data_IF_860293759234
#
_entry.id   IF_860293759234
#
_cell.length_a   1.000
_cell.length_b   1.000
_cell.length_c   1.000
_cell.angle_alpha   90.00
_cell.angle_beta   90.00
_cell.angle_gamma   90.00
#
_symmetry.space_group_name_H-M   'P 1'
#
loop_
_entity.id
_entity.type
_entity.pdbx_description
1 polymer ?
#
# COMPACT_ATOMS: atom_id res chain seq x y z
N UNK A 1 55.38 28.69 -92.43
CA UNK A 1 55.24 29.69 -93.57
C UNK A 1 53.74 29.61 -93.09
N UNK A 2 53.22 29.98 -92.93
CA UNK A 2 51.73 30.78 -93.15
C UNK A 2 50.52 30.13 -93.25
N UNK A 3 49.48 30.55 -92.83
CA UNK A 3 47.95 30.23 -92.79
C UNK A 3 47.39 29.11 -92.35
N UNK A 4 46.56 29.12 -91.18
CA UNK A 4 44.95 29.85 -91.19
C UNK A 4 44.17 28.55 -92.00
N UNK A 5 43.20 27.68 -91.83
CA UNK A 5 42.00 27.75 -92.34
C UNK A 5 40.96 27.42 -90.29
N UNK A 6 39.88 28.18 -90.79
CA UNK A 6 38.21 27.95 -89.95
C UNK A 6 37.77 26.42 -90.19
N UNK A 7 37.82 25.86 -89.64
CA UNK A 7 36.02 25.06 -89.82
C UNK A 7 35.96 23.73 -88.58
N UNK A 8 35.50 24.07 -87.22
CA UNK A 8 35.18 23.40 -85.99
C UNK A 8 34.32 23.72 -85.40
N UNK A 9 33.10 23.53 -86.07
CA UNK A 9 31.82 23.66 -85.67
C UNK A 9 31.20 22.32 -86.24
N UNK A 10 30.77 21.55 -84.87
CA UNK A 10 30.51 20.12 -85.36
C UNK A 10 31.54 18.41 -85.69
N UNK A 11 32.16 18.65 -84.25
CA UNK A 11 32.70 17.13 -83.93
C UNK A 11 32.17 16.84 -82.71
N UNK A 12 31.21 16.95 -81.97
CA UNK A 12 30.73 16.09 -81.03
C UNK A 12 29.69 15.08 -80.79
N UNK A 13 29.80 14.39 -82.11
CA UNK A 13 28.58 13.62 -82.56
C UNK A 13 29.58 11.99 -83.38
N UNK A 14 30.42 11.80 -82.45
CA UNK A 14 30.89 10.41 -82.64
C UNK A 14 32.07 10.56 -81.28
N UNK A 15 31.61 10.25 -79.92
CA UNK A 15 32.48 9.75 -79.32
C UNK A 15 31.96 8.93 -78.43
N UNK A 16 31.78 7.74 -78.53
CA UNK A 16 31.05 6.45 -77.75
C UNK A 16 31.68 6.03 -76.18
N UNK A 17 32.80 6.48 -75.91
CA UNK A 17 32.91 6.72 -74.82
C UNK A 17 32.80 7.73 -73.93
N UNK A 18 31.46 9.17 -74.19
CA UNK A 18 31.16 9.61 -73.40
C UNK A 18 29.98 9.26 -72.92
N UNK A 19 29.36 8.16 -72.78
CA UNK A 19 27.98 7.74 -72.93
C UNK A 19 28.23 7.39 -70.76
N UNK A 20 29.26 6.69 -70.99
CA UNK A 20 29.78 6.17 -69.39
C UNK A 20 29.80 7.03 -67.99
N UNK A 21 29.93 8.14 -68.64
CA UNK A 21 30.51 9.60 -67.33
C UNK A 21 28.92 9.60 -67.09
N UNK A 22 27.96 10.48 -67.83
CA UNK A 22 26.51 10.79 -67.25
C UNK A 22 25.42 9.55 -66.73
N UNK A 23 25.39 8.14 -67.44
CA UNK A 23 25.16 7.12 -66.56
C UNK A 23 26.03 6.79 -65.14
N UNK A 24 27.12 7.02 -65.07
CA UNK A 24 27.75 6.74 -63.71
C UNK A 24 27.40 7.57 -62.77
N UNK A 25 27.61 8.60 -63.22
CA UNK A 25 27.03 10.00 -62.92
C UNK A 25 25.40 10.09 -61.82
N UNK A 26 24.21 9.86 -62.90
CA UNK A 26 23.09 9.15 -62.64
C UNK A 26 23.10 7.97 -61.53
N UNK A 27 23.84 6.91 -61.43
CA UNK A 27 24.12 5.60 -60.52
C UNK A 27 24.40 6.13 -59.30
N UNK A 28 25.76 7.00 -59.14
CA UNK A 28 26.24 7.51 -58.35
C UNK A 28 25.31 8.15 -57.56
N UNK A 29 24.54 8.98 -58.18
CA UNK A 29 23.85 9.39 -57.54
C UNK A 29 22.23 8.93 -57.26
N UNK A 30 22.26 8.06 -57.15
CA UNK A 30 21.34 6.80 -57.15
C UNK A 30 21.64 6.31 -55.76
N UNK A 31 23.12 5.76 -55.98
CA UNK A 31 23.52 5.27 -54.48
C UNK A 31 23.65 6.18 -53.47
N UNK A 32 24.14 7.25 -53.86
CA UNK A 32 24.52 8.36 -52.51
C UNK A 32 22.83 8.44 -51.91
N UNK A 33 21.53 8.55 -52.95
CA UNK A 33 20.64 8.60 -52.22
C UNK A 33 20.13 7.83 -51.70
N UNK A 34 20.23 6.54 -51.52
CA UNK A 34 20.18 5.34 -50.96
C UNK A 34 21.05 5.44 -49.96
N UNK A 35 21.86 5.42 -49.59
CA UNK A 35 22.76 5.61 -48.69
C UNK A 35 22.06 6.31 -47.30
N UNK A 36 21.95 7.74 -48.16
CA UNK A 36 21.70 8.51 -47.43
C UNK A 36 20.52 8.76 -46.43
N UNK A 37 19.27 7.97 -46.64
CA UNK A 37 18.31 7.29 -47.05
C UNK A 37 17.92 6.11 -45.70
N UNK A 38 18.98 4.97 -45.77
CA UNK A 38 19.18 4.24 -44.84
C UNK A 38 20.08 4.88 -43.50
N UNK A 39 20.55 5.78 -43.52
CA UNK A 39 21.75 6.31 -42.29
C UNK A 39 20.35 7.50 -42.03
N UNK A 40 19.64 7.88 -42.27
CA UNK A 40 18.67 8.78 -41.34
C UNK A 40 17.37 7.89 -40.88
N UNK A 41 17.53 6.81 -41.70
CA UNK A 41 16.34 6.11 -41.15
C UNK A 41 17.17 5.20 -39.71
N UNK A 42 18.45 5.01 -39.79
CA UNK A 42 18.79 4.36 -38.87
C UNK A 42 18.74 5.52 -37.37
N UNK A 43 19.27 6.32 -37.60
CA UNK A 43 19.07 7.82 -36.39
C UNK A 43 17.91 7.98 -36.10
N UNK A 44 16.91 7.70 -37.00
CA UNK A 44 15.55 7.86 -36.66
C UNK A 44 15.24 7.26 -35.54
N UNK A 45 15.13 5.77 -35.69
CA UNK A 45 14.87 4.60 -35.36
C UNK A 45 16.17 4.72 -34.08
N UNK A 46 16.92 5.31 -33.90
CA UNK A 46 17.73 4.63 -32.30
C UNK A 46 17.22 5.98 -31.82
N UNK A 47 17.09 7.33 -32.16
CA UNK A 47 16.30 8.41 -31.54
C UNK A 47 15.34 8.00 -30.81
N UNK A 48 14.24 7.61 -31.95
CA UNK A 48 13.31 6.96 -31.60
C UNK A 48 13.09 5.99 -30.06
N UNK A 49 13.83 5.04 -29.79
CA UNK A 49 14.21 3.83 -29.25
C UNK A 49 14.79 4.62 -27.85
N UNK A 50 15.78 5.73 -27.95
CA UNK A 50 15.92 6.69 -27.11
C UNK A 50 15.27 7.03 -26.17
N UNK A 51 13.91 7.88 -26.92
CA UNK A 51 13.14 8.54 -26.17
C UNK A 51 12.57 7.88 -25.54
N UNK A 52 12.01 6.48 -26.22
CA UNK A 52 11.17 5.66 -25.40
C UNK A 52 11.51 5.14 -23.84
N UNK A 53 13.00 5.00 -23.98
CA UNK A 53 13.68 4.55 -22.67
C UNK A 53 14.12 5.69 -22.27
N UNK A 54 13.57 6.50 -22.55
CA UNK A 54 13.74 8.19 -21.70
C UNK A 54 12.77 7.87 -20.70
N UNK A 55 11.52 8.27 -21.78
CA UNK A 55 10.19 8.56 -21.32
C UNK A 55 9.59 7.47 -19.83
N UNK A 56 10.30 5.71 -20.42
CA UNK A 56 10.09 4.43 -19.48
C UNK A 56 10.62 4.76 -18.54
N UNK A 57 12.16 5.15 -18.50
CA UNK A 57 12.66 5.30 -17.25
C UNK A 57 12.36 6.84 -16.27
N UNK A 58 11.73 7.56 -17.29
CA UNK A 58 11.11 9.29 -16.46
C UNK A 58 9.96 8.44 -15.79
N UNK A 59 9.22 7.55 -16.10
CA UNK A 59 7.87 7.00 -15.39
C UNK A 59 7.86 6.24 -14.21
N UNK A 60 8.89 5.25 -14.79
CA UNK A 60 9.57 4.35 -13.72
C UNK A 60 9.98 5.24 -12.47
N UNK A 61 10.77 6.05 -13.11
CA UNK A 61 11.68 7.03 -11.76
C UNK A 61 10.67 7.70 -10.40
N UNK A 62 10.00 8.65 -11.29
CA UNK A 62 8.48 9.00 -10.72
C UNK A 62 8.19 8.06 -9.95
N UNK A 63 7.79 6.68 -10.15
CA UNK A 63 6.94 5.87 -9.91
C UNK A 63 8.08 5.09 -8.43
N UNK A 64 8.94 5.40 -9.00
CA UNK A 64 9.83 4.76 -7.49
C UNK A 64 10.15 5.62 -5.83
N UNK A 65 10.12 6.67 -6.76
CA UNK A 65 9.88 7.90 -5.48
C UNK A 65 8.90 7.84 -5.10
N UNK A 66 7.65 7.86 -5.36
CA UNK A 66 6.37 7.29 -5.11
C UNK A 66 6.18 6.23 -3.97
N UNK A 67 6.89 5.37 -4.19
CA UNK A 67 6.92 4.10 -3.10
C UNK A 67 8.05 4.33 -2.37
N UNK A 68 8.91 5.37 -2.23
CA UNK A 68 10.17 5.12 -1.07
C UNK A 68 10.09 6.59 -0.29
N UNK A 69 9.15 7.49 -0.85
CA UNK A 69 8.92 8.91 -0.54
C UNK A 69 8.72 8.47 1.90
N UNK A 70 8.88 9.45 2.23
CA UNK A 70 8.51 8.88 4.05
C UNK A 70 7.71 9.12 4.54
N UNK A 71 7.17 10.38 3.98
CA UNK A 71 5.51 11.04 4.35
C UNK A 71 4.19 9.83 3.75
N UNK A 72 3.40 9.44 4.61
CA UNK A 72 2.57 8.25 4.44
C UNK A 72 1.30 9.05 3.55
N UNK A 73 1.49 10.47 3.19
CA UNK A 73 -0.04 11.03 2.68
C UNK A 73 0.83 10.96 1.26
N UNK A 74 -0.95 10.77 0.32
CA UNK A 74 -0.99 10.48 -1.10
C UNK A 74 -0.04 12.26 -1.76
N UNK A 75 -0.57 13.37 -1.43
CA UNK A 75 -0.11 14.04 -2.39
C UNK A 75 1.32 14.68 -1.89
N UNK A 76 1.81 14.73 -1.04
CA UNK A 76 3.43 15.38 -0.86
C UNK A 76 3.97 14.02 -1.81
N UNK A 77 3.63 12.63 -1.88
CA UNK A 77 4.33 11.76 -2.38
C UNK A 77 4.25 12.03 -4.31
N UNK A 78 3.06 12.17 -4.72
CA UNK A 78 2.66 12.73 -5.60
C UNK A 78 3.52 13.90 -6.51
N UNK A 79 3.82 14.43 -5.35
CA UNK A 79 4.45 16.03 -5.50
C UNK A 79 5.90 15.31 -6.48
N UNK A 80 6.67 14.87 -5.12
CA UNK A 80 7.74 14.64 -5.72
C UNK A 80 8.40 12.94 -6.30
N UNK A 81 7.01 12.20 -6.78
CA UNK A 81 6.94 11.56 -8.02
C UNK A 81 6.89 12.66 -9.19
N UNK A 82 6.10 13.54 -9.30
CA UNK A 82 5.61 14.18 -10.44
C UNK A 82 7.42 15.14 -10.91
N UNK A 83 7.97 15.50 -9.81
CA UNK A 83 9.55 16.22 -9.64
C UNK A 83 10.33 15.47 -10.31
N UNK A 84 10.70 14.16 -9.61
CA UNK A 84 11.64 13.82 -10.23
C UNK A 84 11.24 12.82 -11.51
N UNK A 85 10.01 12.64 -12.22
CA UNK A 85 9.61 12.45 -13.26
C UNK A 85 10.32 13.67 -14.43
N UNK A 86 9.50 14.78 -13.97
CA UNK A 86 10.24 15.78 -14.69
C UNK A 86 12.00 16.55 -14.50
N UNK A 87 12.53 15.97 -13.52
CA UNK A 87 14.13 15.76 -13.49
C UNK A 87 14.53 15.11 -14.78
N UNK A 88 14.13 13.67 -14.44
CA UNK A 88 14.71 12.50 -15.40
C UNK A 88 14.64 13.72 -16.70
N UNK A 89 13.17 13.62 -17.13
CA UNK A 89 12.46 13.74 -18.71
C UNK A 89 13.94 14.92 -19.09
N UNK A 90 13.52 16.05 -18.54
CA UNK A 90 14.61 17.56 -18.78
C UNK A 90 16.26 17.20 -18.52
N UNK A 91 16.36 15.98 -18.42
CA UNK A 91 17.98 15.97 -17.88
C UNK A 91 18.61 15.88 -19.57
N UNK A 92 17.67 15.21 -20.21
CA UNK A 92 18.86 15.06 -21.71
C UNK A 92 18.58 16.80 -22.74
N UNK A 93 19.07 17.43 -22.68
CA UNK A 93 19.20 18.55 -23.68
C UNK A 93 18.85 18.47 -24.86
N UNK A 94 18.38 17.43 -25.29
CA UNK A 94 17.72 17.37 -26.93
C UNK A 94 16.59 16.77 -26.70
N UNK A 95 15.53 16.90 -25.77
CA UNK A 95 14.39 15.80 -25.97
C UNK A 95 13.63 17.63 -25.19
N UNK A 96 12.57 17.81 -25.59
CA UNK A 96 11.45 18.40 -24.57
C UNK A 96 10.36 17.52 -24.02
N UNK A 97 10.29 18.03 -23.15
CA UNK A 97 9.42 17.70 -22.14
C UNK A 97 7.70 17.71 -22.57
N UNK A 98 7.14 16.94 -23.58
CA UNK A 98 5.92 18.04 -23.95
C UNK A 98 4.36 17.60 -23.13
N UNK A 99 4.25 16.86 -22.47
CA UNK A 99 3.29 16.55 -21.15
C UNK A 99 3.39 15.66 -20.36
N UNK A 100 3.34 16.31 -18.80
CA UNK A 100 3.08 15.41 -18.09
C UNK A 100 2.14 15.18 -17.10
N UNK A 101 1.47 14.05 -17.34
CA UNK A 101 0.26 13.61 -16.70
C UNK A 101 0.34 13.03 -15.51
N UNK A 102 -0.14 13.03 -14.37
CA UNK A 102 0.07 12.46 -13.10
C UNK A 102 -1.60 12.45 -12.51
N UNK A 103 -2.03 11.40 -12.89
CA UNK A 103 -3.22 11.30 -12.60
C UNK A 103 -3.43 10.82 -10.92
N UNK A 104 -4.48 11.72 -10.55
CA UNK A 104 -4.84 11.54 -8.96
C UNK A 104 -4.85 10.53 -8.15
N UNK A 105 -4.26 10.56 -6.84
CA UNK A 105 -4.60 9.16 -6.14
C UNK A 105 -5.42 8.47 -5.72
N UNK A 106 -5.96 7.41 -6.00
CA UNK A 106 -6.93 6.95 -5.85
C UNK A 106 -6.45 5.97 -5.05
N UNK A 107 -7.51 5.71 -3.52
CA UNK A 107 -7.23 4.67 -2.59
C UNK A 107 -7.76 3.29 -2.52
N UNK A 108 -7.44 2.32 -2.27
CA UNK A 108 -8.14 1.16 -2.01
C UNK A 108 -7.73 0.63 -0.37
N UNK A 109 -8.15 -0.46 -0.81
CA UNK A 109 -8.15 -1.17 0.97
C UNK A 109 -6.82 -1.51 1.52
N UNK A 110 -5.76 -1.56 -0.04
CA UNK A 110 -4.13 -2.43 0.59
C UNK A 110 -3.34 -1.05 0.17
N UNK A 111 -3.29 -0.01 0.09
CA UNK A 111 -2.53 1.19 -0.14
C UNK A 111 -3.35 2.42 -1.23
N UNK A 112 -2.25 2.80 -1.47
CA UNK A 112 -2.55 4.01 -2.74
C UNK A 112 -1.83 3.70 -3.57
N UNK A 113 -2.46 4.12 -4.64
CA UNK A 113 -2.28 3.58 -6.22
C UNK A 113 -2.10 5.32 -6.99
N UNK A 114 -1.51 5.31 -8.33
CA UNK A 114 -1.23 6.43 -8.76
C UNK A 114 -0.61 6.06 -10.23
N UNK A 115 -0.87 6.53 -11.31
CA UNK A 115 -0.58 6.64 -13.05
C UNK A 115 -0.03 7.31 -13.39
N UNK A 116 1.30 7.44 -13.19
CA UNK A 116 2.28 8.52 -14.19
C UNK A 116 2.65 8.31 -15.53
N UNK A 117 1.97 9.57 -16.37
CA UNK A 117 2.27 9.26 -17.62
C UNK A 117 2.93 10.43 -18.06
N UNK A 118 4.11 9.89 -18.85
CA UNK A 118 4.96 11.04 -18.58
C UNK A 118 5.36 10.68 -20.86
N UNK A 119 5.11 12.06 -21.41
CA UNK A 119 4.95 12.66 -22.53
C UNK A 119 6.60 13.04 -23.18
N UNK A 120 7.10 12.77 -23.78
CA UNK A 120 8.69 13.11 -24.73
C UNK A 120 8.20 13.43 -25.99
N UNK A 121 8.74 14.58 -26.19
CA UNK A 121 9.23 15.16 -27.75
C UNK A 121 10.40 15.29 -28.30
N UNK A 122 11.08 14.70 -29.79
CA UNK A 122 11.74 14.85 -30.27
C UNK A 122 11.62 15.57 -31.33
N UNK A 123 12.35 16.19 -32.00
CA UNK A 123 12.80 17.14 -33.02
C UNK A 123 14.10 17.32 -33.43
N UNK A 124 14.36 16.03 -34.62
CA UNK A 124 15.22 15.23 -35.46
C UNK A 124 15.92 16.77 -36.01
N UNK A 125 16.88 17.43 -36.22
CA UNK A 125 17.68 18.20 -37.16
C UNK A 125 18.30 17.00 -38.07
N UNK A 126 17.64 16.66 -39.15
CA UNK A 126 17.76 15.89 -40.27
C UNK A 126 19.34 16.50 -41.24
N UNK A 127 20.53 17.15 -41.15
CA UNK A 127 21.25 17.76 -42.20
C UNK A 127 21.05 17.11 -43.53
N UNK A 128 20.57 15.78 -43.67
CA UNK A 128 20.05 15.29 -45.05
C UNK A 128 18.59 15.66 -45.93
N UNK A 129 18.22 16.18 -44.49
CA UNK A 129 16.56 15.96 -44.94
C UNK A 129 16.38 17.27 -46.66
N UNK A 130 17.58 18.17 -46.46
CA UNK A 130 16.88 19.13 -47.65
C UNK A 130 17.16 18.87 -48.90
N UNK A 131 17.54 17.47 -49.09
CA UNK A 131 17.54 16.69 -50.14
C UNK A 131 16.42 15.76 -50.47
N UNK A 132 15.54 15.49 -49.28
CA UNK A 132 14.53 14.82 -49.89
C UNK A 132 12.92 15.36 -49.65
N UNK A 133 13.10 16.93 -49.21
CA UNK A 133 11.92 18.10 -48.95
C UNK A 133 11.49 18.37 -47.86
N UNK A 134 10.77 19.28 -47.60
CA UNK A 134 10.60 20.44 -46.56
C UNK A 134 10.14 19.69 -45.32
N UNK A 135 9.87 18.43 -45.67
CA UNK A 135 8.78 17.43 -45.14
C UNK A 135 9.37 16.75 -43.59
N UNK A 136 11.09 16.32 -43.88
CA UNK A 136 12.02 15.48 -43.41
C UNK A 136 12.24 15.57 -41.44
N UNK A 137 11.81 16.18 -41.02
CA UNK A 137 12.12 16.74 -39.60
C UNK A 137 10.58 16.97 -39.22
N UNK A 138 9.78 15.52 -38.99
CA UNK A 138 8.53 15.07 -37.99
C UNK A 138 8.82 15.25 -36.59
N UNK A 139 8.06 16.20 -35.48
CA UNK A 139 8.44 15.31 -34.08
C UNK A 139 8.10 14.13 -33.72
N UNK A 140 8.59 13.45 -33.43
CA UNK A 140 8.31 12.19 -32.31
C UNK A 140 7.96 12.18 -31.20
N UNK A 141 6.95 11.71 -31.16
CA UNK A 141 6.84 11.56 -29.54
C UNK A 141 6.58 9.76 -28.77
N UNK A 142 6.83 10.01 -27.88
CA UNK A 142 6.54 8.88 -27.12
C UNK A 142 6.09 8.78 -25.49
N UNK A 143 5.04 8.20 -25.57
CA UNK A 143 4.10 8.19 -24.12
C UNK A 143 4.69 7.26 -23.43
N UNK A 144 5.08 7.38 -22.07
CA UNK A 144 5.24 5.71 -21.30
C UNK A 144 4.22 5.80 -20.37
N UNK A 145 4.06 5.09 -19.37
CA UNK A 145 3.02 5.44 -18.25
C UNK A 145 3.33 4.21 -17.12
N UNK A 146 3.26 4.69 -15.76
CA UNK A 146 4.26 3.67 -14.96
C UNK A 146 2.91 3.62 -13.68
N UNK A 147 2.53 2.34 -13.11
CA UNK A 147 1.26 2.53 -12.31
C UNK A 147 2.45 2.40 -10.81
N UNK A 148 2.10 3.11 -10.06
CA UNK A 148 2.75 2.63 -8.51
C UNK A 148 2.16 2.46 -7.67
N UNK A 149 2.51 1.29 -6.40
CA UNK A 149 1.07 1.04 -5.60
C UNK A 149 1.81 1.11 -4.16
N UNK A 150 1.76 2.26 -3.31
CA UNK A 150 2.34 2.19 -2.13
C UNK A 150 1.37 1.42 -0.84
N UNK A 151 1.97 0.26 -0.44
CA UNK A 151 1.08 -0.16 0.56
C UNK A 151 2.66 -0.51 1.93
N UNK A 152 1.97 0.10 2.62
CA UNK A 152 2.72 -0.72 3.80
C UNK A 152 2.48 -1.61 4.92
N UNK A 153 2.96 -2.31 5.59
CA UNK A 153 2.41 -3.40 6.51
C UNK A 153 1.53 -2.62 7.69
N UNK A 154 0.10 -2.95 7.78
CA UNK A 154 -0.79 -1.41 8.36
C UNK A 154 -0.96 -2.63 9.94
N UNK A 155 -0.71 -1.80 10.96
CA UNK A 155 -0.62 -2.78 11.64
C UNK A 155 -2.12 -2.21 12.96
N UNK A 156 -2.70 -0.27 12.48
CA UNK A 156 -3.89 -0.21 13.09
C UNK A 156 -4.64 0.71 11.90
N UNK A 157 -5.57 0.42 11.86
CA UNK A 157 -6.48 0.65 11.49
C UNK A 157 -7.96 1.31 12.10
N UNK A 158 -8.13 2.37 12.26
CA UNK A 158 -9.69 2.91 13.14
C UNK A 158 -10.44 3.36 11.93
N UNK A 159 -11.90 2.84 11.81
CA UNK A 159 -12.34 2.88 10.85
C UNK A 159 -14.00 4.17 11.30
N UNK A 160 -14.11 4.74 12.49
CA UNK A 160 -14.62 6.29 13.17
C UNK A 160 -14.58 6.85 12.27
N UNK A 161 -15.38 7.75 11.60
CA UNK A 161 -15.44 8.76 10.70
C UNK A 161 -15.68 10.25 11.27
N UNK A 162 -16.28 9.89 12.29
CA UNK A 162 -16.38 11.94 13.03
C UNK A 162 -15.77 11.96 14.13
N UNK A 163 -15.85 11.05 15.45
CA UNK A 163 -15.13 11.14 16.91
C UNK A 163 -13.84 10.72 16.63
N UNK A 164 -13.48 10.83 17.59
CA UNK A 164 -12.07 10.36 17.92
C UNK A 164 -11.57 8.84 17.80
N UNK A 165 -10.70 8.48 16.82
CA UNK A 165 -10.39 7.26 16.46
C UNK A 165 -9.12 6.57 17.10
N UNK A 166 -8.16 7.21 17.42
CA UNK A 166 -7.18 6.87 17.82
C UNK A 166 -6.77 7.73 18.99
N UNK A 167 -6.82 7.23 20.38
CA UNK A 167 -6.51 7.77 21.45
C UNK A 167 -5.30 7.21 22.33
N UNK A 168 -4.34 7.98 23.28
CA UNK A 168 -3.58 8.04 24.21
C UNK A 168 -3.03 8.47 25.42
N UNK A 169 -3.21 8.04 26.47
CA UNK A 169 -3.72 8.93 27.82
C UNK A 169 -2.97 8.16 28.69
N UNK A 170 -2.94 8.99 30.00
CA UNK A 170 -2.32 8.29 31.38
C UNK A 170 -1.75 7.50 31.30
N UNK A 171 -0.02 7.90 30.52
CA UNK A 171 1.08 6.90 30.14
C UNK A 171 0.45 5.29 29.38
N UNK A 172 -0.32 5.55 28.69
CA UNK A 172 -0.01 4.83 27.48
C UNK A 172 0.59 4.56 26.69
N UNK A 173 1.55 3.56 25.91
CA UNK A 173 2.25 3.13 25.30
C UNK A 173 2.00 1.81 24.36
N UNK A 174 2.08 2.87 22.86
CA UNK A 174 1.70 2.11 21.57
C UNK A 174 3.03 2.02 20.65
N UNK A 175 4.07 0.72 20.90
CA UNK A 175 4.92 0.79 19.74
C UNK A 175 4.49 -0.36 19.14
N UNK A 176 4.52 0.05 17.47
CA UNK A 176 4.37 -0.59 16.21
C UNK A 176 5.91 -0.33 15.55
N UNK A 177 6.76 -1.24 15.39
CA UNK A 177 7.97 -1.56 15.08
C UNK A 177 7.48 -2.39 13.78
N UNK A 178 7.80 -1.25 12.25
CA UNK A 178 7.47 -1.69 10.86
C UNK A 178 6.24 -1.57 10.01
N UNK A 179 5.56 -0.80 10.57
CA UNK A 179 4.51 -0.97 10.20
C UNK A 179 3.54 0.56 10.41
N UNK A 180 2.38 0.82 9.85
CA UNK A 180 2.23 2.20 9.59
C UNK A 180 0.28 2.04 10.73
N UNK A 181 0.24 3.44 11.08
CA UNK A 181 -1.41 3.55 12.21
C UNK A 181 -1.78 4.56 11.22
N UNK A 182 -3.00 4.02 10.94
CA UNK A 182 -4.02 5.11 10.73
C UNK A 182 -5.65 5.53 11.25
N UNK A 183 -5.97 6.88 11.03
CA UNK A 183 -7.27 6.61 11.60
C UNK A 183 -8.31 7.83 10.60
N UNK A 184 -9.04 7.28 10.13
CA UNK A 184 -10.28 7.00 8.78
C UNK A 184 -11.37 8.69 9.61
N UNK A 185 -11.02 9.29 10.70
CA UNK A 185 -11.78 10.11 11.40
C UNK A 185 -11.65 11.16 10.79
N UNK A 186 -12.49 12.09 10.29
CA UNK A 186 -11.95 13.44 10.10
C UNK A 186 -12.79 14.46 10.90
N UNK A 187 -13.04 14.07 12.56
CA UNK A 187 -12.69 15.25 13.61
C UNK A 187 -11.25 15.56 13.66
N UNK A 188 -12.20 17.30 14.38
CA UNK A 188 -10.92 18.30 15.00
C UNK A 188 -10.29 17.15 16.26
N UNK A 189 -10.43 15.84 16.46
CA UNK A 189 -9.88 15.03 17.35
C UNK A 189 -9.56 13.44 16.66
N UNK A 190 -8.78 13.60 14.96
CA UNK A 190 -8.86 12.32 14.98
C UNK A 190 -8.16 11.25 15.37
N UNK A 191 -7.02 12.00 15.80
CA UNK A 191 -6.00 11.16 16.40
C UNK A 191 -5.63 11.98 17.91
N UNK A 192 -5.90 11.46 18.71
CA UNK A 192 -5.31 12.45 20.64
C UNK A 192 -3.94 11.79 21.68
N UNK A 193 -3.10 12.41 21.27
CA UNK A 193 -2.38 12.22 22.28
C UNK A 193 -1.98 13.39 23.00
N UNK A 194 -2.30 12.63 24.46
CA UNK A 194 -2.81 13.19 25.84
C UNK A 194 -1.24 12.73 26.76
N UNK A 195 -1.07 12.01 26.77
CA UNK A 195 0.26 11.31 27.23
C UNK A 195 0.71 10.17 27.26
N UNK A 196 1.84 10.24 27.37
CA UNK A 196 2.79 8.40 27.14
C UNK A 196 3.23 8.50 26.16
N UNK A 197 3.49 7.28 25.21
CA UNK A 197 4.84 6.93 24.25
C UNK A 197 3.76 6.24 22.57
N UNK A 198 4.03 6.73 21.71
CA UNK A 198 3.73 6.24 20.63
C UNK A 198 4.55 6.18 19.38
N UNK A 199 5.45 4.87 18.77
CA UNK A 199 6.47 4.65 18.01
C UNK A 199 5.58 4.16 16.95
N UNK A 200 5.67 4.38 15.56
CA UNK A 200 5.82 3.81 14.45
C UNK A 200 6.60 4.31 13.13
N UNK A 201 6.22 3.53 12.15
CA UNK A 201 6.65 3.67 11.00
C UNK A 201 6.12 4.81 10.06
N UNK A 202 4.88 5.25 10.81
CA UNK A 202 4.07 6.42 10.19
C UNK A 202 3.01 6.93 10.68
N UNK A 203 2.04 7.77 11.18
CA UNK A 203 0.84 7.77 11.48
C UNK A 203 0.42 8.91 10.72
N UNK A 204 -0.93 8.58 9.99
CA UNK A 204 -1.88 9.08 9.66
C UNK A 204 -3.49 9.42 9.90
N UNK A 205 -3.59 10.62 9.89
CA UNK A 205 -4.88 11.02 10.36
C UNK A 205 -5.89 11.61 9.63
N UNK A 206 -7.07 11.12 8.78
CA UNK A 206 -8.06 12.09 7.86
C UNK A 206 -8.08 12.87 8.61
N UNK A 207 -8.53 13.32 9.99
CA UNK A 207 -8.79 14.73 10.57
C UNK A 207 -7.51 15.48 11.37
N UNK A 208 -7.77 15.95 12.43
CA UNK A 208 -7.24 16.65 13.14
C UNK A 208 -6.35 16.17 13.64
N UNK A 209 -5.15 16.55 14.53
CA UNK A 209 -3.86 15.62 15.81
C UNK A 209 -4.42 16.87 16.43
N UNK A 210 -4.49 15.53 18.19
CA UNK A 210 -4.11 16.84 18.90
C UNK A 210 -2.61 16.27 19.77
N UNK A 211 -2.09 17.12 20.07
CA UNK A 211 -0.77 16.61 21.18
C UNK A 211 -0.43 17.09 22.04
N UNK A 212 -0.52 16.57 22.88
CA UNK A 212 0.03 17.49 24.04
C UNK A 212 1.44 17.41 24.41
N UNK A 213 2.36 18.34 24.82
CA UNK A 213 3.59 18.37 25.04
C UNK A 213 4.39 17.16 25.77
N UNK A 214 3.64 16.49 26.54
CA UNK A 214 3.57 15.39 27.10
C UNK A 214 4.01 13.69 26.85
N UNK A 215 2.79 14.36 25.70
CA UNK A 215 3.30 12.63 24.54
C UNK A 215 4.79 12.58 23.80
N UNK A 216 5.25 11.44 23.84
CA UNK A 216 6.29 11.49 22.85
C UNK A 216 5.60 10.09 22.04
N UNK A 217 6.16 11.13 20.45
CA UNK A 217 5.12 10.59 19.58
C UNK A 217 6.13 10.67 18.17
N UNK A 218 6.77 9.41 17.81
CA UNK A 218 7.86 9.60 16.72
C UNK A 218 7.30 8.49 15.57
N UNK A 219 7.50 8.93 14.61
CA UNK A 219 7.74 10.17 13.83
C UNK A 219 6.28 11.01 14.51
N UNK A 220 6.75 12.51 14.09
CA UNK A 220 5.35 13.06 14.08
C UNK A 220 4.15 12.55 12.98
N UNK A 221 3.00 13.09 13.89
CA UNK A 221 2.21 12.32 12.84
C UNK A 221 0.98 13.53 11.82
N UNK A 222 1.50 12.98 11.05
CA UNK A 222 0.29 13.75 10.28
C UNK A 222 -1.51 13.43 9.85
N UNK A 223 -1.35 15.17 9.53
CA UNK A 223 -3.13 15.13 9.42
C UNK A 223 -2.94 15.61 7.92
N UNK A 224 -4.54 15.17 7.67
CA UNK A 224 -5.35 15.50 6.05
C UNK A 224 -4.87 14.64 5.13
N UNK A 225 -4.80 13.00 6.08
CA UNK A 225 -4.75 12.05 4.87
C UNK A 225 -6.33 11.27 4.37
N UNK A 226 -6.45 10.74 3.43
CA UNK A 226 -7.36 10.18 2.99
C UNK A 226 -8.04 8.73 4.14
N UNK A 227 -9.55 8.85 4.13
CA UNK A 227 -9.97 7.45 4.68
C UNK A 227 -9.64 6.14 3.94
N UNK A 228 -8.93 5.18 4.15
CA UNK A 228 -8.45 3.89 3.79
C UNK A 228 -9.97 3.18 3.84
N UNK A 229 -10.50 2.81 2.55
CA UNK A 229 -11.85 1.96 3.18
C UNK A 229 -11.31 0.44 3.79
N UNK A 230 -12.71 -0.20 4.43
CA UNK A 230 -11.96 -1.04 5.39
C UNK A 230 -11.77 -2.23 4.10
N UNK A 231 -10.29 -2.90 4.71
CA UNK A 231 -9.93 -4.26 4.09
C UNK A 231 -10.62 -5.39 4.31
N UNK A 232 -11.06 -5.22 5.08
CA UNK A 232 -11.75 -6.82 5.13
C UNK A 232 -13.51 -6.54 5.13
N UNK A 233 -14.12 -5.64 4.81
CA UNK A 233 -15.54 -5.31 4.28
C UNK A 233 -15.84 -6.27 3.31
N UNK A 234 -15.69 -7.38 2.48
CA UNK A 234 -15.63 -8.18 2.18
C UNK A 234 -15.46 -10.09 2.89
N UNK A 235 -15.11 -9.70 3.58
CA UNK A 235 -14.52 -10.84 4.30
C UNK A 235 -15.97 -11.93 5.44
N UNK A 236 -16.37 -12.65 4.25
CA UNK A 236 -17.65 -13.47 4.61
C UNK A 236 -16.96 -14.42 6.06
N UNK A 237 -17.15 -13.77 7.26
CA UNK A 237 -17.56 -14.65 8.44
C UNK A 237 -18.53 -16.05 8.09
N UNK A 238 -17.98 -17.32 8.43
CA UNK A 238 -18.45 -18.46 8.59
C UNK A 238 -19.96 -18.54 9.30
N UNK A 239 -20.93 -18.56 8.55
CA UNK A 239 -22.29 -19.07 9.22
C UNK A 239 -21.95 -19.58 10.36
N UNK A 240 -22.58 -19.15 11.12
CA UNK A 240 -23.19 -20.59 12.75
C UNK A 240 -24.54 -20.70 12.73
N UNK A 241 -24.56 -22.23 12.90
CA UNK A 241 -26.35 -22.58 13.01
C UNK A 241 -26.87 -22.33 14.70
N UNK A 242 -27.31 -23.15 14.77
CA UNK A 242 -27.84 -23.27 16.48
C UNK A 242 -26.70 -23.59 17.22
N UNK A 243 -26.80 -23.17 18.58
CA UNK A 243 -26.50 -22.69 19.91
C UNK A 243 -25.88 -24.17 20.09
N UNK A 244 -24.94 -24.35 20.50
CA UNK A 244 -24.26 -25.76 20.87
C UNK A 244 -23.90 -25.90 22.32
N UNK A 245 -23.96 -24.77 23.09
CA UNK A 245 -23.48 -24.53 24.31
C UNK A 245 -24.27 -23.04 24.79
N UNK A 246 -24.91 -22.92 25.93
CA UNK A 246 -25.55 -21.92 26.61
C UNK A 246 -25.37 -21.93 27.68
N UNK A 247 -25.27 -20.42 28.15
CA UNK A 247 -24.62 -19.69 29.06
C UNK A 247 -23.22 -20.20 29.64
N UNK A 248 -22.47 -20.16 28.76
CA UNK A 248 -21.10 -21.29 29.18
C UNK A 248 -20.39 -20.65 30.42
N UNK A 249 -19.69 -21.22 31.34
CA UNK A 249 -19.47 -20.53 32.44
C UNK A 249 -18.15 -21.69 33.06
N UNK A 250 -16.83 -21.75 32.83
CA UNK A 250 -15.79 -22.18 33.09
C UNK A 250 -15.37 -21.77 34.72
N UNK A 251 -15.78 -22.50 35.94
CA UNK A 251 -15.70 -22.17 36.83
C UNK A 251 -14.66 -23.17 37.77
N UNK A 252 -14.75 -24.50 37.11
CA UNK A 252 -13.64 -25.54 37.77
C UNK A 252 -12.75 -25.59 38.19
N UNK A 253 -12.00 -26.00 39.02
CA UNK A 253 -10.41 -25.97 38.97
C UNK A 253 -9.66 -27.11 38.54
N UNK A 254 -9.17 -27.43 37.72
CA UNK A 254 -8.93 -28.15 37.04
C UNK A 254 -8.50 -27.89 35.30
N UNK A 255 -7.75 -29.00 34.92
CA UNK A 255 -7.50 -28.94 33.40
C UNK A 255 -8.69 -28.84 32.52
N UNK A 256 -9.26 -27.68 31.96
CA UNK A 256 -10.67 -27.59 31.20
C UNK A 256 -10.43 -27.44 29.98
N UNK A 257 -10.74 -28.66 28.91
CA UNK A 257 -10.08 -27.98 27.85
C UNK A 257 -11.82 -27.45 27.11
N UNK A 258 -11.80 -26.64 26.28
CA UNK A 258 -12.72 -26.10 25.34
C UNK A 258 -12.96 -26.75 23.85
N UNK A 259 -13.73 -27.07 23.66
CA UNK A 259 -13.86 -27.38 21.85
C UNK A 259 -14.86 -26.09 21.38
N UNK A 260 -14.13 -26.38 19.90
CA UNK A 260 -14.89 -25.57 19.12
C UNK A 260 -16.42 -25.58 18.80
N UNK A 261 -17.18 -24.74 18.48
CA UNK A 261 -18.25 -24.81 18.71
C UNK A 261 -19.49 -23.17 18.71
N UNK A 262 -20.65 -23.15 18.91
CA UNK A 262 -21.71 -22.34 18.90
C UNK A 262 -21.91 -21.68 20.29
N UNK A 263 -21.40 -21.17 21.44
CA UNK A 263 -21.45 -20.27 22.53
C UNK A 263 -22.50 -19.25 22.99
N UNK A 264 -23.59 -19.59 23.18
CA UNK A 264 -25.23 -18.97 22.93
C UNK A 264 -25.01 -18.11 24.19
N UNK A 265 -25.63 -16.97 24.89
CA UNK A 265 -25.17 -16.35 26.71
C UNK A 265 -24.09 -16.08 26.73
N UNK A 266 -22.99 -15.69 25.96
CA UNK A 266 -22.11 -15.19 26.32
C UNK A 266 -20.89 -16.84 26.71
N UNK A 267 -19.34 -16.62 26.90
CA UNK A 267 -18.15 -17.14 27.40
C UNK A 267 -17.66 -16.38 28.32
N UNK A 268 -17.74 -17.17 29.55
CA UNK A 268 -17.10 -16.47 31.12
C UNK A 268 -15.99 -17.08 31.29
N UNK A 269 -15.14 -17.56 31.31
CA UNK A 269 -13.89 -18.04 31.61
C UNK A 269 -13.14 -17.55 33.17
N UNK A 270 -13.50 -18.01 33.98
CA UNK A 270 -12.88 -18.08 35.37
C UNK A 270 -11.77 -18.99 36.30
N UNK A 271 -11.32 -19.95 35.23
CA UNK A 271 -10.61 -20.79 35.81
C UNK A 271 -9.30 -20.80 34.91
N UNK A 272 -7.89 -21.21 35.86
CA UNK A 272 -6.43 -20.53 35.69
C UNK A 272 -6.38 -21.55 34.43
N UNK A 273 -6.49 -22.48 34.49
CA UNK A 273 -5.78 -23.86 33.32
C UNK A 273 -7.04 -24.28 32.35
N UNK A 274 -7.53 -23.58 31.59
CA UNK A 274 -8.28 -23.41 30.71
C UNK A 274 -7.11 -23.30 29.14
N UNK A 275 -7.91 -25.07 27.77
CA UNK A 275 -6.75 -24.50 26.66
C UNK A 275 -8.27 -24.75 25.96
N UNK A 276 -7.95 -23.46 24.92
CA UNK A 276 -9.18 -23.89 23.84
C UNK A 276 -8.06 -24.75 22.83
N UNK A 277 -9.13 -26.12 21.93
CA UNK A 277 -8.34 -26.87 21.41
C UNK A 277 -8.41 -26.13 19.95
N UNK A 278 -8.05 -26.46 18.69
CA UNK A 278 -7.86 -25.44 17.55
C UNK A 278 -8.99 -25.46 16.63
N UNK A 279 -9.95 -24.07 16.13
CA UNK A 279 -10.85 -24.22 15.80
C UNK A 279 -11.54 -22.87 15.91
N UNK A 280 -12.97 -22.88 15.60
CA UNK A 280 -13.75 -21.76 15.74
C UNK A 280 -14.93 -21.44 16.57
N UNK A 281 -14.85 -20.46 17.26
CA UNK A 281 -15.38 -20.32 18.63
C UNK A 281 -16.50 -19.22 18.58
N UNK A 282 -17.53 -19.33 18.17
CA UNK A 282 -18.91 -18.50 17.25
C UNK A 282 -19.05 -17.96 19.09
N UNK A 283 -19.58 -16.53 18.86
CA UNK A 283 -19.81 -16.39 20.93
C UNK A 283 -20.69 -15.19 20.42
N UNK A 284 -22.20 -15.46 20.82
CA UNK A 284 -23.37 -15.32 20.73
C UNK A 284 -24.47 -14.15 21.98
N UNK A 285 -24.19 -13.06 21.55
CA UNK A 285 -24.99 -12.48 23.00
C UNK A 285 -24.98 -12.70 24.02
N UNK A 286 -23.59 -12.14 24.40
CA UNK A 286 -22.89 -11.91 25.66
C UNK A 286 -21.52 -11.90 25.56
N UNK A 287 -20.98 -11.65 24.57
CA UNK A 287 -19.48 -11.60 24.40
C UNK A 287 -18.74 -12.62 25.38
N UNK A 288 -17.40 -12.04 25.44
CA UNK A 288 -16.02 -13.11 25.57
C UNK A 288 -15.81 -12.26 27.12
N UNK A 289 -15.66 -13.08 28.67
CA UNK A 289 -15.04 -12.36 29.73
C UNK A 289 -14.26 -13.59 30.14
N UNK A 290 -12.86 -12.74 30.37
CA UNK A 290 -11.57 -13.78 31.07
C UNK A 290 -11.08 -12.95 32.47
N UNK A 291 -11.26 -14.08 33.08
CA UNK A 291 -11.41 -13.56 34.62
C UNK A 291 -10.87 -14.94 35.64
N UNK A 292 -9.91 -15.39 34.61
CA UNK A 292 -9.32 -16.23 35.30
C UNK A 292 -8.14 -16.29 36.54
N UNK A 293 -7.43 -15.15 36.87
CA UNK A 293 -6.31 -14.94 37.30
C UNK A 293 -5.04 -15.86 37.14
N UNK A 294 -4.97 -16.08 36.13
CA UNK A 294 -4.38 -16.77 35.03
C UNK A 294 -3.60 -16.90 33.57
N UNK A 295 -2.93 -16.95 32.59
CA UNK A 295 -2.89 -16.89 31.34
C UNK A 295 -3.47 -18.19 30.61
N UNK A 296 -4.44 -17.73 29.64
CA UNK A 296 -5.14 -18.83 28.75
C UNK A 296 -4.36 -19.20 27.27
N UNK A 297 -4.00 -20.11 26.93
CA UNK A 297 -3.53 -20.43 25.77
C UNK A 297 -4.78 -20.95 25.07
N UNK A 298 -4.65 -19.97 23.55
CA UNK A 298 -5.57 -20.58 22.21
C UNK A 298 -5.00 -20.44 21.12
N UNK A 299 -4.47 -21.47 20.53
CA UNK A 299 -4.04 -21.66 19.74
C UNK A 299 -4.01 -22.37 18.25
N UNK A 300 -4.33 -22.05 17.38
CA UNK A 300 -5.01 -22.43 16.00
C UNK A 300 -6.55 -21.82 16.33
N UNK A 301 -7.07 -20.89 16.95
CA UNK A 301 -7.99 -20.00 17.16
C UNK A 301 -9.12 -18.92 16.69
N UNK A 302 -10.07 -18.79 16.08
CA UNK A 302 -10.46 -17.66 15.90
C UNK A 302 -12.19 -17.65 16.50
N UNK A 303 -12.01 -16.39 17.27
CA UNK A 303 -13.66 -15.77 18.29
C UNK A 303 -13.85 -14.67 17.11
N UNK A 304 -15.14 -15.84 16.87
CA UNK A 304 -16.17 -14.67 16.33
C UNK A 304 -17.57 -14.60 16.97
N UNK A 305 -17.93 -12.85 16.79
CA UNK A 305 -18.65 -12.18 17.74
C UNK A 305 -19.61 -12.14 16.77
N UNK A 306 -20.96 -12.73 16.95
CA UNK A 306 -21.95 -12.35 16.08
C UNK A 306 -23.50 -12.00 17.35
N UNK A 307 -23.17 -11.49 18.19
CA UNK A 307 -24.35 -10.49 18.54
C UNK A 307 -24.00 -9.45 19.04
N UNK A 308 -25.52 -8.21 18.99
CA UNK A 308 -25.64 -6.54 18.66
C UNK A 308 -25.05 -6.05 19.70
N UNK A 309 -24.61 -6.88 21.31
CA UNK A 309 -24.12 -5.98 22.56
C UNK A 309 -23.17 -6.73 22.89
N UNK A 310 -22.53 -7.63 22.26
CA UNK A 310 -21.07 -8.46 22.33
C UNK A 310 -20.18 -7.52 23.33
N UNK A 311 -19.62 -7.94 24.26
CA UNK A 311 -18.58 -7.19 25.04
C UNK A 311 -17.15 -8.16 25.15
N UNK A 312 -16.12 -7.80 25.13
CA UNK A 312 -14.97 -8.35 25.12
C UNK A 312 -14.27 -8.01 26.11
N UNK A 313 -13.94 -8.63 28.11
CA UNK A 313 -13.92 -8.15 28.53
C UNK A 313 -12.39 -9.19 29.48
N UNK A 314 -11.13 -9.03 29.05
CA UNK A 314 -10.19 -9.64 30.10
C UNK A 314 -9.51 -8.67 30.95
N UNK A 315 -9.81 -9.23 32.06
CA UNK A 315 -9.37 -8.38 33.71
C UNK A 315 -8.28 -8.30 34.11
N UNK A 316 -7.56 -7.56 34.83
CA UNK A 316 -6.47 -7.10 34.88
C UNK A 316 -5.26 -8.64 35.29
N UNK A 317 -5.85 -9.26 36.74
CA UNK A 317 -5.36 -10.79 36.74
C UNK A 317 -5.18 -12.00 35.88
N UNK A 318 -5.75 -11.68 34.65
CA UNK A 318 -5.56 -12.87 33.56
C UNK A 318 -5.33 -12.70 32.69
N UNK A 319 -4.83 -13.40 31.68
CA UNK A 319 -3.94 -13.14 30.66
C UNK A 319 -4.72 -14.06 29.19
N UNK A 320 -4.54 -13.73 28.03
CA UNK A 320 -5.15 -14.44 26.90
C UNK A 320 -4.09 -14.61 25.94
N UNK A 321 -3.65 -15.76 25.61
CA UNK A 321 -2.56 -15.49 24.12
C UNK A 321 -3.41 -16.58 23.25
N UNK A 322 -3.35 -15.68 22.03
CA UNK A 322 -4.15 -16.34 20.96
C UNK A 322 -3.28 -16.31 19.43
N UNK A 323 -3.28 -17.24 19.09
CA UNK A 323 -2.65 -17.31 17.87
C UNK A 323 -3.40 -18.23 16.60
N UNK A 324 -3.42 -17.07 15.63
CA UNK A 324 -4.73 -17.04 14.76
C UNK A 324 -4.12 -18.81 13.89
N UNK A 325 -5.23 -19.40 13.35
CA UNK A 325 -4.90 -20.61 12.40
C UNK A 325 -4.47 -20.28 11.28
N UNK A 326 -3.38 -21.27 10.80
CA UNK A 326 -2.45 -20.77 8.95
C UNK A 326 -3.74 -21.24 8.29
N UNK A 327 -3.84 -22.40 8.29
CA UNK A 327 -5.14 -22.58 7.05
C UNK A 327 -6.82 -22.76 7.44
N UNK A 328 -7.83 -22.77 6.62
CA UNK A 328 -9.10 -22.95 6.73
C UNK A 328 -9.85 -21.51 6.38
N UNK A 329 -10.85 -21.44 6.65
CA UNK A 329 -11.55 -20.20 6.43
C UNK A 329 -11.76 -18.89 7.15
N UNK A 330 -10.59 -19.15 8.23
CA UNK A 330 -10.37 -17.77 8.89
C UNK A 330 -9.03 -18.02 9.21
N UNK A 331 -8.07 -18.10 8.03
CA UNK A 331 -6.83 -18.01 8.81
C UNK A 331 -5.99 -17.11 9.11
N UNK A 332 -5.03 -16.38 9.48
CA UNK A 332 -4.56 -15.66 10.09
C UNK A 332 -5.22 -14.40 10.71
N UNK A 333 -6.83 -15.05 11.18
CA UNK A 333 -7.67 -13.88 11.90
C UNK A 333 -7.51 -14.98 13.42
N UNK A 334 -7.32 -14.02 14.37
CA UNK A 334 -7.52 -14.30 15.64
C UNK A 334 -9.04 -13.92 16.35
N UNK A 335 -9.56 -12.83 16.06
CA UNK A 335 -11.05 -12.24 16.34
C UNK A 335 -11.21 -11.62 15.21
N UNK A 336 -12.94 -12.06 15.06
CA UNK A 336 -13.78 -11.40 13.91
C UNK A 336 -14.76 -11.40 13.98
N UNK A 337 -15.56 -10.21 14.09
CA UNK A 337 -17.32 -9.63 14.33
C UNK A 337 -18.01 -10.39 13.32
N UNK A 338 -19.00 -10.79 13.13
CA UNK A 338 -19.98 -10.55 12.34
C UNK A 338 -20.80 -9.83 12.05
N UNK A 339 -21.13 -8.96 10.72
CA UNK A 339 -21.37 -8.07 10.62
C UNK A 339 -23.26 -7.98 11.33
N UNK A 340 -23.28 -7.01 11.95
CA UNK A 340 -24.76 -6.65 12.81
C UNK A 340 -25.74 -6.54 11.88
N UNK A 341 -26.67 -6.61 12.58
CA UNK A 341 -28.36 -5.53 12.14
C UNK A 341 -28.83 -4.20 12.57
N UNK A 342 -27.58 -4.03 13.33
CA UNK A 342 -27.87 -2.59 13.57
C UNK A 342 -26.05 -1.72 14.12
N UNK A 343 -26.06 -0.77 13.65
CA UNK A 343 -24.71 -0.06 14.00
C UNK A 343 -24.62 0.67 14.99
N UNK A 344 -24.89 -0.67 16.28
CA UNK A 344 -24.45 -0.13 17.55
C UNK A 344 -22.86 -0.57 18.00
N UNK A 345 -22.04 0.67 18.53
CA UNK A 345 -20.93 0.24 19.19
C UNK A 345 -20.69 -0.53 20.09
N UNK A 346 -19.89 -1.78 20.10
CA UNK A 346 -19.18 -2.20 20.87
C UNK A 346 -18.14 -2.36 21.72
N UNK A 347 -17.68 -2.90 22.77
CA UNK A 347 -17.11 -2.60 23.78
C UNK A 347 -16.10 -3.47 24.05
N UNK A 348 -14.97 -3.64 23.78
CA UNK A 348 -13.35 -4.00 24.26
C UNK A 348 -12.40 -3.88 25.18
N UNK A 349 -12.68 -4.47 26.33
CA UNK A 349 -11.87 -3.62 27.40
C UNK A 349 -10.94 -4.87 27.58
N UNK A 350 -9.50 -4.59 28.18
CA UNK A 350 -8.12 -4.94 28.00
C UNK A 350 -7.65 -4.68 29.41
N UNK A 351 -7.79 -5.19 30.37
CA UNK A 351 -6.73 -4.82 31.62
C UNK A 351 -6.00 -5.63 31.60
N UNK A 352 -6.21 -6.97 31.06
CA UNK A 352 -5.03 -7.97 31.79
C UNK A 352 -4.17 -8.28 30.49
N UNK A 353 -3.40 -9.39 30.76
CA UNK A 353 -2.92 -9.55 29.10
C UNK A 353 -3.40 -10.35 28.04
N UNK A 354 -3.26 -9.73 27.01
CA UNK A 354 -3.65 -9.97 25.86
C UNK A 354 -2.84 -9.91 24.51
N UNK A 355 -2.35 -11.18 24.49
CA UNK A 355 -1.21 -11.51 23.35
C UNK A 355 -1.59 -12.15 21.97
N UNK A 356 -1.57 -11.17 21.03
CA UNK A 356 -2.62 -11.79 19.89
C UNK A 356 -1.54 -11.93 18.42
N UNK A 357 -1.45 -13.03 17.71
CA UNK A 357 -0.34 -13.36 16.32
C UNK A 357 -1.49 -13.51 15.96
N UNK A 358 -1.68 -12.62 14.80
CA UNK A 358 -2.76 -12.62 13.68
C UNK A 358 -4.00 -11.09 13.69
N UNK A 359 -4.81 -11.36 12.98
CA UNK A 359 -5.51 -10.46 12.84
C UNK A 359 -7.22 -9.63 13.84
N UNK A 360 -7.17 -8.64 14.27
CA UNK A 360 -8.63 -8.51 14.82
C UNK A 360 -9.25 -7.98 14.38
N UNK A 361 -10.13 -8.22 13.82
CA UNK A 361 -11.60 -8.05 12.83
C UNK A 361 -12.42 -7.67 13.18
N UNK A 362 -12.86 -6.45 14.11
CA UNK A 362 -13.62 -5.93 14.79
C UNK A 362 -14.25 -4.11 14.59
N UNK A 363 -14.76 -4.01 13.46
CA UNK A 363 -15.02 -2.61 12.86
C UNK A 363 -16.08 -2.13 13.54
N UNK A 364 -16.99 -2.71 14.58
CA UNK A 364 -17.88 -1.96 15.05
C UNK A 364 -17.80 -1.77 16.87
N UNK A 365 -16.17 -2.11 17.35
CA UNK A 365 -15.70 -2.19 18.82
C UNK A 365 -15.00 -0.92 18.96
N UNK A 366 -14.83 -0.30 19.88
CA UNK A 366 -14.27 0.32 20.29
C UNK A 366 -13.41 -0.48 21.26
N UNK A 367 -11.85 -0.26 20.81
CA UNK A 367 -11.10 -1.41 21.73
C UNK A 367 -10.42 0.00 22.74
N UNK A 368 -10.48 -0.84 24.17
CA UNK A 368 -9.42 0.17 24.99
C UNK A 368 -9.23 -0.83 26.07
N UNK A 369 -7.38 -0.42 25.99
CA UNK A 369 -6.34 -1.16 26.45
C UNK A 369 -6.16 -0.29 27.55
N UNK A 370 -5.91 -1.09 28.59
CA UNK A 370 -5.47 -0.96 29.96
C UNK A 370 -4.56 -1.28 31.31
N UNK A 371 -3.87 -0.97 31.56
CA UNK A 371 -3.09 -1.15 32.74
C UNK A 371 -1.84 -2.49 32.19
N UNK A 372 -1.80 -3.65 32.08
CA UNK A 372 -1.11 -4.94 31.41
C UNK A 372 -1.73 -5.18 30.09
N UNK A 373 -2.38 -4.21 29.62
CA UNK A 373 -3.48 -5.04 28.58
C UNK A 373 -2.39 -5.55 27.34
N UNK A 374 -2.13 -4.99 26.90
CA UNK A 374 -0.98 -5.66 25.62
C UNK A 374 0.25 -6.15 26.05
N UNK A 375 0.14 -7.07 27.08
CA UNK A 375 1.34 -7.64 27.28
C UNK A 375 2.59 -7.16 27.24
N UNK A 376 3.67 -7.66 27.56
CA UNK A 376 4.98 -7.51 27.59
C UNK A 376 5.87 -8.33 26.31
N UNK A 377 5.45 -8.71 25.78
CA UNK A 377 5.53 -9.63 24.50
C UNK A 377 5.21 -8.99 23.08
N UNK A 378 6.14 -8.79 22.28
CA UNK A 378 5.87 -7.97 21.23
C UNK A 378 5.18 -9.25 19.97
N UNK A 379 4.06 -8.99 19.46
CA UNK A 379 3.49 -10.12 18.27
C UNK A 379 4.26 -9.43 17.40
N UNK A 380 4.91 -10.88 16.63
CA UNK A 380 5.16 -10.54 15.16
C UNK A 380 4.68 -10.49 14.25
N UNK A 381 3.10 -10.71 14.15
CA UNK A 381 1.90 -10.41 13.52
C UNK A 381 1.35 -9.90 14.14
N UNK A 382 0.91 -8.49 14.35
CA UNK A 382 -0.87 -7.96 14.76
C UNK A 382 -1.15 -7.00 13.62
N UNK A 383 -2.31 -7.25 13.42
CA UNK A 383 -3.22 -6.18 12.25
C UNK A 383 -4.88 -5.96 13.15
N UNK A 384 -4.75 -4.97 13.14
CA UNK A 384 -6.26 -4.73 13.99
C UNK A 384 -6.98 -3.83 13.35
N UNK A 385 -8.50 -4.11 13.03
CA UNK A 385 -8.97 -3.52 12.03
C UNK A 385 -10.33 -2.75 13.11
N UNK A 386 -10.42 -1.87 13.33
CA UNK A 386 -11.37 -1.34 14.36
C UNK A 386 -12.28 -0.06 14.52
N UNK A 387 -13.35 -0.20 15.20
CA UNK A 387 -14.17 1.54 15.64
C UNK A 387 -13.18 2.31 15.71
N UNK A 388 -12.61 2.09 16.96
CA UNK A 388 -11.23 3.00 17.88
C UNK A 388 -10.21 2.54 18.19
N UNK A 389 -9.57 3.39 18.66
CA UNK A 389 -8.72 2.39 19.68
C UNK A 389 -8.17 3.18 20.54
N UNK A 390 -8.51 3.18 21.94
CA UNK A 390 -7.34 3.79 23.07
C UNK A 390 -6.52 3.39 23.77
N UNK A 391 -5.48 3.64 23.92
CA UNK A 391 -4.46 2.99 25.21
C UNK A 391 -4.33 3.83 26.07
N UNK A 392 -4.58 3.46 27.55
CA UNK A 392 -4.86 4.37 28.38
C UNK A 392 -4.31 3.90 30.16
N UNK A 393 -4.59 4.27 31.16
CA UNK A 393 -4.08 3.55 32.31
C UNK A 393 -2.87 3.24 32.91
N UNK A 394 -1.81 3.28 31.93
CA UNK A 394 -0.20 2.65 31.60
C UNK A 394 -0.39 1.30 30.87
N UNK A 395 -1.46 1.15 30.03
CA UNK A 395 -1.85 0.40 29.02
C UNK A 395 -0.57 0.37 28.16
N UNK A 396 -0.08 -0.90 27.87
CA UNK A 396 1.45 -1.55 26.69
C UNK A 396 0.52 -1.91 25.20
N UNK A 397 0.64 -1.35 24.24
CA UNK A 397 0.45 -2.81 23.24
C UNK A 397 1.93 -2.30 21.96
N UNK A 398 2.28 -3.25 21.76
CA UNK A 398 3.62 -3.84 21.44
C UNK A 398 3.25 -4.47 20.13
N UNK A 399 3.82 -4.15 18.95
CA UNK A 399 3.92 -4.91 17.93
C UNK A 399 5.30 -4.64 17.16
N UNK A 400 5.48 -6.28 16.70
CA UNK A 400 6.98 -5.40 15.88
C UNK A 400 6.88 -6.54 14.77
N UNK A 401 6.04 -5.70 13.56
CA UNK A 401 5.58 -6.51 12.55
C UNK A 401 6.47 -7.23 11.51
N UNK A 402 6.92 -8.56 11.61
CA UNK A 402 7.96 -9.29 11.29
C UNK A 402 7.37 -10.58 10.63
N UNK A 403 6.73 -10.55 9.00
CA UNK A 403 6.63 -11.70 9.24
C UNK A 403 7.44 -13.08 8.63
N UNK A 404 8.77 -13.01 9.12
CA UNK A 404 9.45 -13.98 8.53
C UNK A 404 9.61 -14.88 10.56
N UNK A 405 9.02 -14.30 11.13
CA UNK A 405 8.60 -14.92 12.62
C UNK A 405 7.58 -15.45 12.78
N UNK A 406 6.54 -15.62 11.87
CA UNK A 406 5.17 -16.07 12.22
C UNK A 406 5.24 -17.17 10.35
N UNK A 407 4.54 -18.28 10.45
CA UNK A 407 3.91 -18.88 9.91
C UNK A 407 2.84 -18.95 9.36
N UNK A 408 2.13 -17.85 9.77
CA UNK A 408 0.79 -17.39 9.71
C UNK A 408 0.42 -16.40 8.09
N UNK A 409 -0.31 -16.94 7.64
CA UNK A 409 -0.74 -16.31 5.96
C UNK A 409 -1.07 -14.57 6.25
N UNK A 410 -0.56 -13.82 5.53
CA UNK A 410 -0.77 -12.22 6.01
C UNK A 410 -2.06 -12.04 5.03
N UNK A 411 -3.34 -11.20 5.93
CA UNK A 411 -4.56 -11.69 5.72
C UNK A 411 -4.85 -10.05 5.00
N UNK A 412 -4.02 -8.38 5.43
CA UNK A 412 -4.08 -8.01 5.54
C UNK A 412 -2.85 -7.21 4.55
N UNK A 413 -2.97 -7.65 2.89
CA UNK A 413 -1.60 -7.69 2.14
C UNK A 413 -1.18 -6.24 2.03
N UNK A 414 -0.38 -5.44 2.30
CA UNK A 414 0.00 -4.07 1.96
C UNK A 414 1.07 -4.67 0.41
N UNK A 415 0.20 -3.97 -1.01
CA UNK A 415 0.26 -4.28 -2.17
C UNK A 415 1.82 -2.85 -2.56
N UNK A 416 3.10 -3.47 -2.43
CA UNK A 416 3.98 -2.17 -2.72
C UNK A 416 5.15 -2.65 -4.30
N UNK A 417 4.32 -2.20 -5.02
CA UNK A 417 4.49 -2.43 -6.83
C UNK A 417 4.87 -1.04 -7.60
N UNK A 418 5.95 -1.07 -8.24
CA UNK A 418 6.16 0.43 -9.52
C UNK A 418 5.98 -0.66 -10.72
N UNK A 419 5.30 -0.54 -11.75
CA UNK A 419 5.15 -1.11 -13.33
C UNK A 419 5.35 -0.53 -13.99
N UNK A 420 5.49 -0.32 -15.35
CA UNK A 420 5.32 0.21 -16.52
C UNK A 420 3.56 -0.35 -17.40
N UNK A 421 2.82 0.39 -17.57
CA UNK A 421 1.71 -0.27 -18.24
C UNK A 421 2.09 0.08 -19.52
N UNK A 422 2.24 -1.07 -20.64
CA UNK A 422 2.02 -1.06 -22.13
C UNK A 422 1.04 -0.38 -22.71
#
# INVERSE_FOLDING_TARGET
>A
MWRWSKHTRIRLRKNEAGSAAPIFGLCLMSIMAVVGATIALGMDTRAGQQLQVTADASALGGATVFLNHTSPKAQDRLMAAREEAERLATNNSNYELRDLNVDAVTEDAYGQHTRLAVELEFKPVNYFANFAGSNASAPMRRLAVAEATWGFPLCVLTLEQEKTGLVIKDQGELISDGCVIWSNSKGSESMAFEAGRAEAKAFCAAGDIQKDIKAQVSPAPESGCQSLPDPLKGFDVPLAGVCDKMETRVIKIGSTRLTPGIYCGGLEVKARNVKFEPGIYHVRAGGLKIDAHGVIDAAGVTFIFDGEIDKVEIKGNSGLNVIAPTEGPTAGIAFAELKGLLNKKKDMKVEGMLNVEGVIYMPSYDIVVKKTGGGRTRSPYLQVVANSLEVSDHGSLAIDFDMSKTDLPLVIEPRREARLVQ
#
